data_IF_186728424216
#
_entry.id   IF_186728424216
#
_cell.length_a   1.000
_cell.length_b   1.000
_cell.length_c   1.000
_cell.angle_alpha   90.00
_cell.angle_beta   90.00
_cell.angle_gamma   90.00
#
_symmetry.space_group_name_H-M   'P 1'
#
loop_
_entity.id
_entity.type
_entity.pdbx_description
1 polymer ?
#
# COMPACT_ATOMS: atom_id res chain seq x y z
N UNK A 1 -33.06 12.42 3.23
CA UNK A 1 -32.72 11.46 3.40
C UNK A 1 -32.19 10.35 2.48
N UNK A 2 -33.20 9.48 1.52
CA UNK A 2 -33.22 8.96 0.65
C UNK A 2 -31.95 9.26 -0.43
N UNK A 3 -32.02 10.60 -0.85
CA UNK A 3 -31.37 11.12 -2.25
C UNK A 3 -29.29 11.28 -1.93
N UNK A 4 -29.49 11.62 -0.07
CA UNK A 4 -28.36 11.84 0.04
C UNK A 4 -27.59 10.47 0.40
N UNK A 5 -28.17 9.36 1.04
CA UNK A 5 -27.49 8.03 1.02
C UNK A 5 -27.35 7.40 -0.35
N UNK A 6 -28.34 7.75 -1.12
CA UNK A 6 -28.07 6.85 -3.06
C UNK A 6 -26.41 7.72 -3.13
N UNK A 7 -26.83 9.07 -2.83
CA UNK A 7 -25.59 9.40 -3.53
C UNK A 7 -23.99 9.16 -2.79
N UNK A 8 -24.16 8.81 -1.17
CA UNK A 8 -22.81 8.29 -0.56
C UNK A 8 -22.80 6.88 -1.20
N UNK A 9 -23.67 6.17 -1.18
CA UNK A 9 -23.64 4.45 -1.65
C UNK A 9 -23.06 4.03 -3.32
N UNK A 10 -22.96 5.36 -3.89
CA UNK A 10 -22.99 5.69 -5.21
C UNK A 10 -21.32 6.20 -6.02
N UNK A 11 -20.62 6.45 -4.73
CA UNK A 11 -19.04 6.58 -4.38
C UNK A 11 -18.38 5.86 -5.13
N UNK A 12 -17.68 6.03 -6.00
CA UNK A 12 -16.56 5.05 -7.12
C UNK A 12 -15.89 4.15 -5.83
N UNK A 13 -15.64 3.20 -6.61
CA UNK A 13 -14.56 2.37 -5.70
C UNK A 13 -13.73 1.80 -6.40
N UNK A 14 -13.34 2.62 -7.97
CA UNK A 14 -11.93 2.21 -8.92
C UNK A 14 -11.94 3.49 -8.75
N UNK A 15 -10.35 3.42 -9.32
CA UNK A 15 -9.34 4.53 -9.72
C UNK A 15 -9.74 4.83 -10.92
N UNK A 16 -9.64 6.20 -11.64
CA UNK A 16 -10.08 6.30 -13.01
C UNK A 16 -8.59 5.86 -14.10
N UNK A 17 -8.77 5.18 -14.53
CA UNK A 17 -8.08 4.49 -15.91
C UNK A 17 -7.47 5.77 -16.18
N UNK A 18 -6.17 5.61 -17.24
CA UNK A 18 -5.40 6.82 -17.85
C UNK A 18 -5.73 6.73 -19.13
N UNK A 19 -5.67 7.57 -19.94
CA UNK A 19 -5.91 7.87 -21.06
C UNK A 19 -5.37 6.85 -22.01
N UNK A 20 -4.20 6.97 -21.88
CA UNK A 20 -2.99 6.13 -23.13
C UNK A 20 -2.60 5.12 -21.56
N UNK A 21 -2.44 3.63 -21.89
CA UNK A 21 -1.37 3.06 -21.05
C UNK A 21 -0.39 2.88 -21.72
N UNK A 22 1.21 2.87 -21.00
CA UNK A 22 2.11 2.50 -21.60
C UNK A 22 2.62 1.05 -20.97
N UNK A 23 3.13 0.47 -21.58
CA UNK A 23 3.24 -1.21 -21.35
C UNK A 23 4.50 -1.24 -20.19
N UNK A 24 4.63 -1.99 -19.23
CA UNK A 24 5.04 -2.11 -17.83
C UNK A 24 5.78 -3.36 -17.88
N UNK A 25 7.40 -2.76 -17.74
CA UNK A 25 8.48 -4.40 -17.50
C UNK A 25 8.71 -4.49 -15.98
N UNK A 26 8.87 -5.18 -15.97
CA UNK A 26 8.48 -6.11 -13.88
C UNK A 26 9.71 -6.23 -13.33
N UNK A 27 10.57 -5.68 -12.78
CA UNK A 27 12.16 -5.71 -12.12
C UNK A 27 12.23 -6.69 -10.49
N UNK A 28 12.36 -7.59 -10.74
CA UNK A 28 12.11 -8.25 -9.45
C UNK A 28 10.65 -9.00 -9.90
N UNK A 29 10.86 -10.70 -9.64
CA UNK A 29 9.55 -11.80 -9.36
C UNK A 29 9.24 -12.59 -8.15
N UNK A 30 8.98 -11.07 -7.23
CA UNK A 30 8.98 -12.09 -5.68
C UNK A 30 7.61 -12.17 -5.75
N UNK A 31 7.12 -12.78 -4.73
CA UNK A 31 5.94 -13.32 -4.09
C UNK A 31 4.91 -12.45 -4.44
N UNK A 32 5.25 -10.55 -4.08
CA UNK A 32 3.94 -9.41 -3.99
C UNK A 32 3.65 -9.38 -5.73
N UNK A 33 4.79 -9.74 -6.95
CA UNK A 33 4.52 -9.61 -8.08
C UNK A 33 3.37 -10.96 -8.42
N UNK A 34 3.55 -11.80 -8.07
CA UNK A 34 2.62 -13.01 -8.66
C UNK A 34 1.31 -13.03 -7.95
N UNK A 35 1.07 -12.59 -6.64
CA UNK A 35 0.02 -12.55 -6.06
C UNK A 35 -0.58 -11.09 -6.24
N UNK A 36 -0.04 -10.57 -6.55
CA UNK A 36 -0.71 -8.89 -6.34
C UNK A 36 -0.50 -8.24 -7.68
N UNK A 37 0.85 -7.59 -8.06
CA UNK A 37 0.78 -7.15 -9.49
C UNK A 37 0.70 -7.45 -10.38
N UNK A 38 0.80 -8.65 -11.46
CA UNK A 38 0.20 -9.10 -12.29
C UNK A 38 -1.11 -9.66 -12.27
N UNK A 39 -2.11 -9.88 -11.35
CA UNK A 39 -3.24 -9.92 -11.36
C UNK A 39 -4.19 -8.66 -11.61
N UNK A 40 -3.36 -7.77 -10.97
CA UNK A 40 -4.07 -6.36 -11.11
C UNK A 40 -3.95 -5.69 -12.57
N UNK A 41 -2.56 -5.95 -12.91
CA UNK A 41 -2.38 -5.41 -13.87
C UNK A 41 -3.37 -5.62 -14.97
N UNK A 42 -3.41 -7.58 -15.23
CA UNK A 42 -4.30 -8.28 -15.72
C UNK A 42 -5.59 -8.19 -15.80
N UNK A 43 -6.22 -7.27 -14.79
CA UNK A 43 -7.12 -7.36 -14.51
C UNK A 43 -7.83 -5.90 -15.06
N UNK A 44 -6.80 -4.84 -15.00
CA UNK A 44 -7.03 -3.78 -15.23
C UNK A 44 -7.00 -3.90 -17.34
N UNK A 45 -5.86 -4.66 -17.43
CA UNK A 45 -5.84 -4.72 -19.11
C UNK A 45 -4.20 -3.91 -19.10
N UNK A 46 -3.51 -3.83 -18.20
CA UNK A 46 -2.32 -3.25 -18.11
C UNK A 46 -1.48 -4.31 -19.35
N UNK A 47 -0.83 -4.37 -20.07
CA UNK A 47 0.40 -5.02 -20.71
C UNK A 47 1.93 -4.92 -20.04
N UNK A 48 1.59 -6.30 -19.76
CA UNK A 48 3.29 -6.56 -19.12
C UNK A 48 4.06 -6.85 -20.09
N UNK A 49 4.72 -6.35 -20.77
CA UNK A 49 6.38 -6.10 -21.48
C UNK A 49 7.19 -7.39 -21.50
N UNK A 50 7.85 -7.59 -20.17
CA UNK A 50 8.55 -8.40 -20.16
C UNK A 50 8.56 -8.49 -18.22
N UNK A 51 9.48 -9.39 -17.44
CA UNK A 51 10.06 -9.24 -16.80
C UNK A 51 11.60 -9.69 -16.53
N UNK A 52 12.40 -9.11 -15.45
CA UNK A 52 13.15 -9.41 -15.07
C UNK A 52 13.56 -9.90 -13.81
N UNK A 53 14.56 -10.51 -12.90
CA UNK A 53 14.53 -11.53 -11.89
C UNK A 53 16.35 -11.55 -12.41
N UNK A 54 16.94 -12.10 -11.36
CA UNK A 54 18.68 -12.70 -10.98
C UNK A 54 18.47 -14.07 -11.08
N UNK A 55 17.30 -14.52 -10.57
CA UNK A 55 17.03 -15.87 -10.48
C UNK A 55 16.02 -15.65 -11.99
N UNK A 56 16.69 -16.40 -13.34
CA UNK A 56 16.04 -16.31 -14.90
C UNK A 56 15.26 -17.34 -14.49
N UNK A 57 15.18 -18.73 -13.56
CA UNK A 57 14.19 -19.60 -14.03
C UNK A 57 13.08 -18.99 -13.21
N UNK A 58 12.74 -18.33 -12.46
CA UNK A 58 11.96 -17.94 -10.93
C UNK A 58 10.97 -16.91 -12.35
N UNK A 59 12.17 -15.88 -13.17
CA UNK A 59 11.30 -15.15 -14.03
C UNK A 59 10.36 -15.92 -15.36
N UNK A 60 11.34 -17.07 -15.60
CA UNK A 60 10.46 -17.79 -16.51
C UNK A 60 9.10 -18.70 -16.46
N UNK A 61 9.22 -18.98 -14.99
CA UNK A 61 7.97 -19.94 -14.33
C UNK A 61 6.89 -18.82 -14.52
N UNK A 62 7.24 -17.52 -13.79
CA UNK A 62 5.83 -16.63 -13.83
C UNK A 62 5.58 -16.28 -14.90
N UNK A 63 6.66 -15.91 -16.18
CA UNK A 63 6.03 -15.52 -17.88
C UNK A 63 5.19 -16.38 -17.64
N UNK A 64 5.76 -17.83 -18.13
CA UNK A 64 4.75 -18.56 -18.47
C UNK A 64 3.58 -18.66 -18.15
N UNK A 65 3.55 -19.21 -16.47
CA UNK A 65 2.21 -18.79 -15.47
C UNK A 65 1.13 -17.45 -16.32
N UNK A 66 1.53 -16.65 -16.10
CA UNK A 66 0.87 -15.23 -16.79
C UNK A 66 0.77 -15.43 -18.24
N UNK A 67 1.41 -15.60 -18.89
CA UNK A 67 1.65 -15.58 -20.56
C UNK A 67 2.31 -14.35 -20.96
N UNK A 68 3.30 -14.03 -20.09
CA UNK A 68 4.52 -13.08 -20.63
C UNK A 68 5.25 -13.42 -21.57
N UNK A 69 5.58 -12.89 -22.85
CA UNK A 69 6.85 -13.45 -24.03
C UNK A 69 8.12 -13.07 -23.43
N UNK A 70 8.30 -12.32 -22.81
CA UNK A 70 9.90 -11.88 -22.70
C UNK A 70 9.95 -11.81 -21.36
N UNK A 71 11.55 -12.71 -21.21
CA UNK A 71 12.08 -12.76 -20.29
C UNK A 71 13.39 -11.90 -20.48
N UNK A 72 14.00 -11.11 -19.83
CA UNK A 72 15.03 -10.52 -19.91
C UNK A 72 16.37 -10.81 -19.42
N UNK A 73 17.62 -10.97 -19.84
CA UNK A 73 18.67 -11.78 -19.49
C UNK A 73 19.49 -10.73 -18.98
N UNK A 74 19.39 -9.60 -18.76
CA UNK A 74 19.87 -8.62 -17.65
C UNK A 74 19.35 -7.18 -17.84
N UNK A 75 19.68 -6.31 -16.98
CA UNK A 75 18.98 -5.29 -16.51
C UNK A 75 19.11 -3.96 -17.71
N UNK A 76 20.35 -4.21 -18.31
CA UNK A 76 20.85 -3.32 -19.29
C UNK A 76 20.09 -3.70 -20.44
N UNK A 77 19.45 -4.60 -20.74
CA UNK A 77 18.63 -5.01 -21.93
C UNK A 77 17.43 -4.72 -21.99
N UNK A 78 16.88 -4.76 -20.13
CA UNK A 78 15.52 -4.37 -19.84
C UNK A 78 15.09 -2.74 -19.75
N UNK A 79 16.40 -1.80 -19.68
CA UNK A 79 16.56 -0.72 -19.88
C UNK A 79 16.27 -0.08 -21.27
N UNK A 80 16.66 -0.83 -22.27
CA UNK A 80 17.08 -0.42 -23.37
C UNK A 80 15.29 0.12 -23.57
N UNK A 81 14.39 -0.31 -22.80
CA UNK A 81 12.72 0.27 -23.02
C UNK A 81 12.33 1.38 -22.52
N UNK A 82 12.88 2.32 -23.38
CA UNK A 82 13.03 3.51 -22.13
C UNK A 82 11.36 4.56 -22.17
N UNK A 83 10.29 4.28 -23.15
CA UNK A 83 9.04 4.35 -23.39
C UNK A 83 7.82 3.56 -22.28
N UNK A 84 8.38 2.70 -21.88
CA UNK A 84 8.16 1.33 -20.90
C UNK A 84 7.95 2.19 -19.32
N UNK A 85 6.88 1.93 -18.29
CA UNK A 85 6.82 1.72 -17.23
C UNK A 85 8.00 0.16 -17.07
N UNK A 86 8.76 1.24 -15.88
CA UNK A 86 9.61 0.11 -14.65
C UNK A 86 8.99 -0.29 -13.51
N UNK A 87 8.15 -1.45 -12.79
CA UNK A 87 7.69 -1.88 -11.83
C UNK A 87 9.11 -2.53 -11.34
N UNK A 88 9.60 -1.64 -10.14
CA UNK A 88 10.73 -2.21 -9.39
C UNK A 88 10.15 -2.95 -8.17
N UNK A 89 9.86 -4.40 -8.23
CA UNK A 89 9.01 -5.31 -6.93
C UNK A 89 10.57 -5.81 -6.54
N UNK A 90 11.54 -4.78 -5.92
CA UNK A 90 13.00 -5.59 -5.18
C UNK A 90 12.89 -5.50 -3.87
N UNK A 91 13.94 -6.42 -2.97
CA UNK A 91 13.89 -6.11 -1.70
C UNK A 91 14.83 -5.20 -1.68
N UNK A 92 14.30 -3.81 -0.29
CA UNK A 92 15.01 -2.81 -0.10
C UNK A 92 16.67 -2.84 0.18
N UNK A 93 17.76 -3.71 -0.27
CA UNK A 93 18.83 -4.01 -0.35
C UNK A 93 19.54 -3.86 -1.33
N UNK A 94 18.42 -4.20 -2.71
CA UNK A 94 18.94 -4.13 -3.22
C UNK A 94 18.74 -2.38 -4.63
N UNK A 95 17.87 -2.50 -4.55
CA UNK A 95 16.59 -1.33 -4.90
C UNK A 95 17.66 0.08 -5.29
N UNK A 96 18.45 0.65 -4.48
CA UNK A 96 19.53 1.97 -5.05
C UNK A 96 20.75 1.38 -6.01
N UNK A 97 21.09 0.04 -6.06
CA UNK A 97 21.92 -0.12 -6.82
C UNK A 97 21.08 -0.84 -8.38
N UNK A 98 20.27 -0.93 -8.46
CA UNK A 98 19.17 -0.59 -9.78
C UNK A 98 18.77 0.24 -10.16
N UNK A 99 18.44 1.44 -9.05
CA UNK A 99 18.10 2.97 -9.39
C UNK A 99 19.14 3.49 -9.99
N UNK A 100 20.36 3.34 -9.23
CA UNK A 100 21.46 3.67 -10.23
C UNK A 100 21.56 3.69 -11.53
N UNK A 101 21.43 2.17 -12.20
CA UNK A 101 21.38 1.74 -13.16
C UNK A 101 19.97 2.59 -14.20
N UNK A 102 18.93 2.87 -13.63
CA UNK A 102 17.81 3.09 -14.54
C UNK A 102 18.06 3.77 -15.40
N UNK A 103 17.30 4.39 -16.62
CA UNK A 103 17.83 5.60 -17.80
C UNK A 103 17.39 6.87 -17.36
N UNK A 104 17.62 7.37 -17.67
CA UNK A 104 17.37 8.97 -17.44
C UNK A 104 15.77 9.32 -18.08
N UNK A 105 14.75 10.16 -17.81
CA UNK A 105 13.67 10.01 -18.41
C UNK A 105 12.90 9.77 -18.63
N UNK A 106 12.43 8.34 -18.08
CA UNK A 106 11.92 7.31 -17.44
C UNK A 106 10.49 7.60 -16.18
N UNK A 107 9.06 6.51 -16.31
CA UNK A 107 8.94 6.31 -15.13
C UNK A 107 8.91 5.16 -14.60
N UNK A 108 8.91 4.92 -13.41
CA UNK A 108 9.29 4.17 -12.29
C UNK A 108 7.86 4.30 -11.55
N UNK A 109 7.78 2.83 -10.93
CA UNK A 109 6.97 2.48 -9.42
C UNK A 109 7.60 1.60 -8.74
N UNK A 110 8.04 2.39 -7.59
CA UNK A 110 8.55 1.21 -5.96
C UNK A 110 8.30 1.23 -5.21
N UNK A 111 8.39 -0.48 -4.95
CA UNK A 111 8.07 -0.90 -3.97
C UNK A 111 8.49 -0.70 -2.71
N UNK A 112 7.64 -0.52 -1.51
CA UNK A 112 8.28 0.04 -0.25
C UNK A 112 8.88 -1.33 0.55
N UNK A 113 10.07 -0.70 1.23
CA UNK A 113 9.82 0.95 1.91
C UNK A 113 11.32 0.82 0.59
N UNK A 114 11.51 2.30 0.29
CA UNK A 114 11.98 3.24 -0.38
C UNK A 114 13.41 3.34 0.57
N UNK A 115 14.44 2.01 0.24
CA UNK A 115 15.83 1.90 0.68
C UNK A 115 15.18 1.14 2.19
N UNK A 116 16.61 0.76 2.86
CA UNK A 116 16.72 0.21 4.05
C UNK A 116 17.21 1.55 4.83
N UNK A 117 17.45 2.40 5.06
CA UNK A 117 17.77 3.81 5.60
C UNK A 117 16.81 4.94 5.68
N UNK A 118 16.56 6.12 6.02
CA UNK A 118 15.87 7.16 5.18
C UNK A 118 17.45 7.99 4.54
N UNK A 119 18.79 7.48 4.85
CA UNK A 119 20.21 7.96 4.29
C UNK A 119 19.64 7.44 2.76
N UNK A 120 19.38 5.80 2.61
CA UNK A 120 19.43 5.59 1.33
C UNK A 120 18.46 5.81 0.49
N UNK A 121 16.89 6.56 0.99
CA UNK A 121 16.03 6.71 0.56
C UNK A 121 16.01 8.10 0.07
N UNK A 122 17.11 8.73 0.62
CA UNK A 122 17.39 10.12 0.47
C UNK A 122 18.34 10.22 -0.63
N UNK A 123 19.26 9.09 -1.06
CA UNK A 123 20.42 9.01 -1.62
C UNK A 123 18.97 8.61 -3.28
N UNK A 124 18.43 7.55 -3.53
CA UNK A 124 17.25 7.33 -4.18
C UNK A 124 16.63 8.50 -5.05
N UNK A 125 15.42 9.19 -4.08
CA UNK A 125 15.16 10.48 -4.25
C UNK A 125 16.05 11.37 -5.35
N UNK A 126 17.29 11.80 -4.41
CA UNK A 126 18.37 12.42 -5.55
C UNK A 126 18.76 11.85 -6.66
N UNK A 127 18.83 10.38 -7.32
CA UNK A 127 19.08 9.83 -7.96
C UNK A 127 17.74 9.98 -8.96
N UNK A 128 16.75 10.01 -8.94
CA UNK A 128 15.63 9.98 -9.43
C UNK A 128 15.15 11.35 -10.07
N UNK A 129 15.98 12.73 -9.16
CA UNK A 129 15.83 13.95 -9.15
C UNK A 129 16.64 14.59 -10.35
N UNK A 130 17.66 14.04 -10.08
CA UNK A 130 19.10 13.83 -11.11
C UNK A 130 18.76 12.89 -12.61
N UNK A 131 18.11 12.38 -12.67
CA UNK A 131 18.14 10.91 -13.68
C UNK A 131 16.68 11.81 -14.51
N UNK A 132 15.89 12.76 -13.70
CA UNK A 132 14.03 13.01 -14.27
C UNK A 132 13.40 11.84 -14.31
N UNK A 133 13.46 10.96 -13.57
CA UNK A 133 12.38 10.17 -13.24
C UNK A 133 11.63 10.21 -12.68
N UNK A 134 10.21 10.06 -13.37
CA UNK A 134 9.03 10.19 -12.37
C UNK A 134 8.77 9.04 -11.88
N UNK A 135 8.51 9.16 -10.50
CA UNK A 135 8.51 7.63 -9.49
C UNK A 135 7.44 8.15 -8.77
N UNK A 136 6.51 7.05 -8.21
CA UNK A 136 5.96 6.38 -7.20
C UNK A 136 6.24 5.51 -6.31
N UNK A 137 6.05 5.46 -5.31
CA UNK A 137 6.14 4.61 -4.17
C UNK A 137 4.66 3.90 -4.71
N UNK A 138 4.95 2.36 -4.26
CA UNK A 138 3.28 1.39 -4.24
C UNK A 138 2.70 1.51 -2.59
N UNK A 139 2.09 2.47 -2.63
CA UNK A 139 1.25 3.13 -1.66
C UNK A 139 0.08 2.35 -1.71
N UNK A 140 -0.21 1.29 -2.04
CA UNK A 140 -2.16 0.86 -2.85
C UNK A 140 -2.78 0.77 -2.02
N UNK A 141 -2.88 1.08 -0.53
CA UNK A 141 -4.15 1.13 0.26
C UNK A 141 -4.76 2.50 0.05
N UNK A 142 -3.84 3.43 -0.70
CA UNK A 142 -4.86 4.58 -1.13
C UNK A 142 -5.85 4.64 -2.07
N UNK A 143 -5.85 3.72 -3.06
CA UNK A 143 -6.61 3.00 -4.23
C UNK A 143 -7.79 1.65 -3.99
N UNK A 144 -7.06 1.43 -2.50
CA UNK A 144 -8.19 0.17 -2.32
C UNK A 144 -10.00 0.72 -2.30
N UNK A 145 -10.28 -0.31 -2.81
CA UNK A 145 -12.10 0.35 -2.88
C UNK A 145 -12.54 0.01 -2.06
N UNK A 146 -12.13 0.56 -0.67
CA UNK A 146 -12.41 1.03 0.72
C UNK A 146 -12.32 2.27 0.93
N UNK A 147 -10.84 2.88 0.49
CA UNK A 147 -10.42 4.13 0.42
C UNK A 147 -11.33 4.95 -0.26
N UNK A 148 -11.33 4.72 -1.65
CA UNK A 148 -12.00 5.92 -2.45
C UNK A 148 -13.22 6.58 -1.90
N UNK A 149 -14.29 5.65 -1.74
CA UNK A 149 -15.21 6.42 -1.02
C UNK A 149 -15.10 7.17 0.04
N UNK A 150 -14.08 6.87 1.14
CA UNK A 150 -13.76 8.17 2.25
C UNK A 150 -13.63 9.34 1.27
N UNK A 151 -12.03 8.83 0.64
CA UNK A 151 -11.66 10.44 0.10
C UNK A 151 -12.77 11.08 -0.79
N UNK A 152 -13.82 10.54 -1.32
CA UNK A 152 -14.67 11.40 -1.55
C UNK A 152 -15.80 12.02 -1.02
N UNK A 153 -16.23 11.28 0.42
CA UNK A 153 -16.57 11.47 1.53
C UNK A 153 -15.74 13.26 2.25
N UNK A 154 -14.73 12.80 2.37
CA UNK A 154 -13.94 14.18 2.78
C UNK A 154 -13.78 15.24 1.72
N UNK A 155 -13.85 14.66 0.47
CA UNK A 155 -13.78 16.17 -0.97
C UNK A 155 -14.82 16.95 -0.85
N UNK A 156 -16.32 15.79 -0.53
CA UNK A 156 -17.61 16.71 -0.71
C UNK A 156 -17.76 17.12 0.48
N UNK A 157 -17.13 17.21 1.68
CA UNK A 157 -17.69 17.68 3.18
C UNK A 157 -18.53 16.67 3.92
N UNK A 158 -18.55 15.79 3.30
CA UNK A 158 -19.88 14.82 3.69
C UNK A 158 -19.33 14.77 5.97
N UNK A 159 -18.47 14.34 6.19
CA UNK A 159 -17.44 14.01 7.45
C UNK A 159 -17.67 15.43 8.43
N UNK A 160 -17.59 16.74 7.27
CA UNK A 160 -17.35 18.18 7.94
C UNK A 160 -15.64 18.23 7.88
N UNK A 161 -15.32 18.74 9.49
CA UNK A 161 -14.13 19.35 9.92
C UNK A 161 -13.49 17.94 10.27
N UNK A 162 -12.45 17.54 10.01
CA UNK A 162 -12.24 15.93 10.74
C UNK A 162 -11.44 16.10 11.85
N UNK A 163 -11.71 15.78 13.35
CA UNK A 163 -11.47 15.68 14.20
C UNK A 163 -10.91 14.63 15.18
N UNK A 164 -11.05 13.43 14.45
CA UNK A 164 -10.41 11.97 15.07
C UNK A 164 -10.02 11.60 13.48
N UNK A 165 -8.83 10.59 13.69
CA UNK A 165 -8.21 9.51 12.81
C UNK A 165 -7.88 8.68 13.66
N UNK A 166 -7.89 7.54 13.91
CA UNK A 166 -7.38 6.28 14.07
C UNK A 166 -7.39 4.88 13.44
N UNK A 167 -5.98 4.44 13.23
CA UNK A 167 -5.75 3.50 12.73
C UNK A 167 -5.19 2.38 14.28
N UNK A 168 -6.48 1.10 13.87
CA UNK A 168 -6.25 -0.45 14.63
C UNK A 168 -5.97 -1.04 14.18
N UNK A 169 -5.04 -1.99 14.46
CA UNK A 169 -4.48 -3.14 13.78
C UNK A 169 -4.13 -4.38 15.32
N UNK A 170 -4.82 -5.56 15.38
CA UNK A 170 -4.00 -6.40 16.10
C UNK A 170 -5.05 -8.07 15.45
N UNK A 171 -3.73 -8.05 15.24
CA UNK A 171 -3.44 -9.65 13.97
C UNK A 171 -2.84 -10.26 14.39
N UNK A 172 -2.67 -11.99 13.97
CA UNK A 172 -1.93 -12.72 13.45
C UNK A 172 -1.03 -12.40 12.36
N UNK A 173 0.44 -12.22 11.97
CA UNK A 173 0.89 -11.78 10.80
C UNK A 173 1.85 -13.24 10.41
N UNK A 174 1.98 -14.14 9.65
CA UNK A 174 2.51 -15.28 8.94
C UNK A 174 4.22 -14.98 9.13
N UNK A 175 5.06 -14.25 9.71
CA UNK A 175 6.10 -14.00 9.24
C UNK A 175 7.08 -15.10 8.73
N UNK A 176 7.22 -15.94 8.73
CA UNK A 176 7.95 -16.78 8.35
C UNK A 176 7.40 -16.95 6.78
N UNK A 177 6.25 -16.24 6.16
CA UNK A 177 6.36 -16.54 4.99
C UNK A 177 7.65 -15.40 4.17
N UNK A 178 8.38 -14.50 4.76
CA UNK A 178 8.94 -13.24 4.83
C UNK A 178 10.52 -13.49 5.39
N UNK A 179 10.89 -14.48 4.85
CA UNK A 179 12.76 -14.71 5.65
C UNK A 179 13.60 -13.58 5.98
N UNK A 180 13.27 -12.65 4.70
CA UNK A 180 14.26 -12.08 4.90
C UNK A 180 14.05 -10.66 5.95
N UNK A 181 12.72 -10.73 6.60
CA UNK A 181 12.59 -9.89 7.82
C UNK A 181 13.10 -9.76 8.33
N UNK A 182 14.18 -10.98 8.94
CA UNK A 182 15.02 -11.26 10.06
C UNK A 182 16.74 -10.72 9.77
N UNK A 183 16.53 -9.61 8.64
CA UNK A 183 17.69 -9.33 8.06
C UNK A 183 17.81 -7.69 8.43
N UNK A 184 16.52 -7.46 8.61
CA UNK A 184 15.77 -5.78 8.70
C UNK A 184 16.41 -5.00 9.84
N UNK A 185 16.91 -4.11 10.49
CA UNK A 185 16.82 -3.58 12.09
C UNK A 185 15.58 -2.86 11.94
N UNK A 186 14.69 -2.63 11.53
CA UNK A 186 13.31 -2.15 11.27
C UNK A 186 12.81 -2.91 11.00
N UNK A 187 11.42 -3.43 11.08
CA UNK A 187 9.96 -4.20 10.48
C UNK A 187 8.85 -3.56 10.42
N UNK A 188 8.56 -3.49 11.67
CA UNK A 188 7.09 -2.62 11.71
C UNK A 188 6.76 -1.48 10.46
N UNK A 189 6.70 -0.60 11.25
CA UNK A 189 6.84 0.68 10.15
C UNK A 189 7.38 0.67 9.23
N UNK A 190 8.21 0.66 8.84
CA UNK A 190 8.72 0.66 7.43
C UNK A 190 8.17 -1.15 6.17
N UNK A 191 7.64 -1.56 6.87
CA UNK A 191 6.94 -2.52 5.88
C UNK A 191 5.71 -2.83 6.20
N UNK A 192 4.82 -2.24 7.09
CA UNK A 192 3.63 -2.12 7.37
C UNK A 192 2.78 -1.30 7.67
N UNK A 193 3.31 -0.48 8.49
CA UNK A 193 2.74 0.80 9.18
C UNK A 193 2.92 2.01 7.81
N UNK A 194 3.96 1.83 6.94
CA UNK A 194 4.26 3.00 6.25
C UNK A 194 3.01 3.05 5.63
N UNK A 195 1.79 1.91 5.29
CA UNK A 195 0.87 2.19 4.66
C UNK A 195 -0.46 3.19 5.48
N UNK A 196 -0.33 2.70 6.03
CA UNK A 196 -0.89 3.76 6.91
C UNK A 196 -1.20 5.08 7.46
N UNK A 197 0.76 5.26 7.70
CA UNK A 197 1.16 6.36 7.79
C UNK A 197 1.50 7.26 6.18
N UNK A 198 1.44 6.98 5.24
CA UNK A 198 1.12 7.39 3.64
C UNK A 198 -0.38 7.50 3.66
N UNK A 199 -1.42 6.55 4.05
CA UNK A 199 -2.66 6.95 4.12
C UNK A 199 -3.37 8.14 5.48
N UNK A 200 -2.52 8.21 6.50
CA UNK A 200 -3.03 9.28 6.88
C UNK A 200 -2.52 10.66 6.73
N UNK A 201 -1.10 10.73 5.82
CA UNK A 201 -1.30 11.60 5.43
C UNK A 201 -1.70 12.19 4.12
N UNK A 202 -2.00 11.30 3.35
CA UNK A 202 -3.03 11.30 2.17
C UNK A 202 -4.24 12.42 2.73
N UNK A 203 -4.87 12.16 3.66
CA UNK A 203 -5.98 12.71 4.15
C UNK A 203 -5.68 14.13 5.43
N UNK A 204 -4.95 13.53 6.22
CA UNK A 204 -4.89 15.30 6.79
C UNK A 204 -3.29 15.94 6.44
N UNK A 205 -2.25 15.49 5.28
CA UNK A 205 -1.24 16.27 5.20
C UNK A 205 -0.26 15.78 6.11
N UNK A 206 1.08 16.59 6.55
CA UNK A 206 1.98 16.01 7.03
C UNK A 206 1.68 16.87 8.53
N UNK A 207 2.13 15.54 9.48
CA UNK A 207 1.74 16.37 11.13
C UNK A 207 3.07 17.49 11.32
N UNK A 208 2.37 18.16 12.65
CA UNK A 208 3.88 18.81 13.23
C UNK A 208 4.75 18.26 13.89
N UNK A 209 4.55 17.32 14.33
CA UNK A 209 5.52 16.05 14.97
C UNK A 209 5.09 14.89 15.46
N UNK A 210 5.82 13.76 15.77
CA UNK A 210 5.01 12.09 16.16
C UNK A 210 6.07 11.62 17.01
N UNK A 211 4.73 11.56 18.42
CA UNK A 211 5.45 10.49 19.04
C UNK A 211 5.42 8.82 18.92
N UNK A 212 6.63 8.59 18.60
CA UNK A 212 6.19 6.78 18.32
C UNK A 212 6.98 5.93 19.16
N UNK A 213 6.68 4.24 19.51
CA UNK A 213 7.21 3.85 19.99
C UNK A 213 7.22 2.02 19.16
N UNK A 214 7.97 1.66 18.76
CA UNK A 214 8.36 0.06 18.67
C UNK A 214 9.05 -0.89 19.25
N UNK A 215 8.24 -1.84 19.58
CA UNK A 215 8.97 -3.12 20.19
C UNK A 215 8.63 -4.45 19.85
N UNK A 216 9.50 -5.14 20.40
CA UNK A 216 10.17 -6.63 20.16
C UNK A 216 8.46 -7.31 20.51
N UNK A 217 8.32 -8.76 20.23
CA UNK A 217 7.77 -9.25 21.21
C UNK A 217 8.51 -10.54 21.37
N UNK A 218 8.23 -11.27 22.94
CA UNK A 218 9.31 -12.42 23.37
C UNK A 218 8.95 -13.67 22.56
N UNK A 219 7.96 -14.02 22.04
CA UNK A 219 8.04 -15.28 21.04
C UNK A 219 8.10 -14.74 19.76
N UNK A 220 8.91 -14.20 19.22
CA UNK A 220 9.14 -13.43 17.65
C UNK A 220 10.49 -12.89 18.04
N UNK A 221 11.39 -13.09 18.39
CA UNK A 221 13.08 -13.19 18.85
C UNK A 221 13.94 -12.61 17.68
N UNK A 222 13.27 -12.74 16.71
CA UNK A 222 14.13 -12.69 14.89
C UNK A 222 13.79 -11.79 14.33
N UNK A 223 12.81 -10.93 14.91
CA UNK A 223 12.46 -9.67 14.19
C UNK A 223 12.88 -8.47 15.52
N UNK A 224 13.32 -7.70 14.51
CA UNK A 224 13.68 -6.26 14.99
C UNK A 224 12.50 -5.19 15.97
N UNK A 225 11.03 -5.66 15.50
CA UNK A 225 10.12 -5.15 15.98
C UNK A 225 9.24 -5.35 15.41
N UNK A 226 7.43 -5.51 16.00
CA UNK A 226 6.60 -6.42 15.43
C UNK A 226 5.01 -5.73 15.70
N UNK A 227 5.51 -4.48 16.68
CA UNK A 227 4.61 -3.80 17.42
C UNK A 227 4.59 -2.67 17.51
N UNK A 228 4.02 -1.40 17.58
CA UNK A 228 4.16 -0.17 17.23
C UNK A 228 2.89 0.81 17.81
N UNK A 229 2.92 1.82 18.61
CA UNK A 229 2.31 2.66 18.77
C UNK A 229 2.31 4.34 18.43
N UNK A 230 2.13 4.89 17.54
CA UNK A 230 2.23 6.68 17.38
C UNK A 230 1.47 7.28 17.66
N UNK A 231 1.16 8.13 18.44
CA UNK A 231 0.59 9.70 18.04
C UNK A 231 1.14 10.61 17.25
N UNK A 232 0.45 11.72 16.29
CA UNK A 232 0.56 12.39 15.22
C UNK A 232 0.29 13.57 15.04
N UNK A 233 1.06 14.63 16.00
CA UNK A 233 0.21 15.91 16.06
C UNK A 233 -0.09 17.20 15.01
N UNK A 234 -1.28 16.96 14.96
CA UNK A 234 -2.38 17.70 13.95
C UNK A 234 -2.97 18.88 14.21
N UNK A 235 -1.98 19.25 16.02
CA UNK A 235 -2.91 20.83 16.34
C UNK A 235 -3.49 20.21 17.65
N UNK A 236 -4.74 21.15 17.93
CA UNK A 236 -5.03 21.02 18.86
C UNK A 236 -7.15 20.63 19.13
N UNK A 237 -6.86 20.30 17.65
CA UNK A 237 -8.17 20.16 17.30
C UNK A 237 -8.50 18.67 16.37
N UNK A 238 -7.27 18.00 16.32
CA UNK A 238 -7.17 16.67 15.57
C UNK A 238 -6.43 15.57 16.45
N UNK A 239 -7.17 14.71 16.74
CA UNK A 239 -6.40 13.53 17.59
C UNK A 239 -6.34 12.41 16.36
N UNK A 240 -4.96 12.13 16.37
CA UNK A 240 -4.84 11.29 14.75
C UNK A 240 -3.68 9.96 15.65
N UNK A 241 -4.19 8.94 15.76
CA UNK A 241 -3.30 8.03 16.68
C UNK A 241 -2.66 6.93 15.55
N UNK A 242 -2.24 5.58 16.35
CA UNK A 242 -2.09 4.09 15.49
C UNK A 242 -1.65 3.76 16.38
N UNK A 243 -2.24 2.44 16.40
CA UNK A 243 -1.88 1.41 17.50
C UNK A 243 -1.51 -0.07 16.46
N UNK A 244 -0.88 -0.67 16.21
CA UNK A 244 -0.75 -2.24 15.77
C UNK A 244 0.25 -2.83 16.44
N UNK A 245 -0.25 -4.40 16.10
CA UNK A 245 -0.07 -5.86 16.93
C UNK A 245 -0.10 -6.28 15.67
N UNK A 246 1.35 -7.08 15.01
CA UNK A 246 1.24 -8.15 14.40
C UNK A 246 1.26 -9.70 14.81
N UNK A 247 1.46 -9.61 15.91
CA UNK A 247 1.70 -10.60 16.92
C UNK A 247 0.63 -11.44 17.72
N UNK A 248 -0.49 -10.91 17.77
CA UNK A 248 -1.73 -11.81 18.32
C UNK A 248 -1.59 -12.89 18.02
N UNK A 249 -1.62 -13.92 18.68
CA UNK A 249 -1.11 -15.39 18.78
C UNK A 249 -2.36 -15.89 19.79
N UNK A 250 -3.80 -15.58 19.99
CA UNK A 250 -4.64 -15.74 20.83
C UNK A 250 -5.87 -16.59 20.31
N UNK A 251 -5.89 -16.47 18.79
CA UNK A 251 -7.13 -17.09 17.36
C UNK A 251 -7.56 -15.72 16.89
N UNK A 252 -8.41 -16.29 15.75
CA UNK A 252 -9.12 -14.68 15.09
C UNK A 252 -10.30 -14.00 16.04
N UNK A 253 -10.99 -14.51 16.92
CA UNK A 253 -12.04 -14.37 17.82
C UNK A 253 -11.74 -12.49 18.40
N UNK A 254 -10.55 -12.28 18.69
CA UNK A 254 -10.11 -10.99 19.29
C UNK A 254 -9.33 -10.32 18.29
N UNK A 255 -8.69 -10.34 16.69
CA UNK A 255 -8.41 -9.94 16.21
C UNK A 255 -9.28 -9.25 15.28
N UNK A 256 -8.60 -7.99 15.79
CA UNK A 256 -9.44 -6.61 14.55
C UNK A 256 -8.45 -5.42 14.08
N UNK A 257 -9.24 -5.28 12.83
CA UNK A 257 -7.68 -4.56 11.89
C UNK A 257 -9.15 -3.21 11.12
N UNK A 258 -8.63 -1.82 11.63
CA UNK A 258 -9.31 -0.84 11.07
C UNK A 258 -9.04 0.56 11.32
N UNK A 259 -9.43 1.43 10.30
CA UNK A 259 -9.15 2.47 10.28
C UNK A 259 -10.43 3.52 10.27
N UNK A 260 -10.30 4.50 11.08
CA UNK A 260 -11.97 5.01 11.83
C UNK A 260 -11.57 6.79 11.82
N UNK A 261 -12.39 7.49 11.06
CA UNK A 261 -12.49 8.66 10.93
C UNK A 261 -13.62 9.57 11.33
N UNK A 262 -13.56 10.63 12.71
CA UNK A 262 -14.81 11.23 12.82
C UNK A 262 -14.86 12.65 12.41
N UNK A 263 -15.59 12.80 12.09
CA UNK A 263 -15.80 14.70 12.10
C UNK A 263 -16.71 15.65 12.11
N UNK A 264 -16.85 16.78 12.31
CA UNK A 264 -18.13 17.59 13.00
C UNK A 264 -19.25 17.18 12.28
N UNK A 265 -20.02 16.20 11.11
CA UNK A 265 -21.07 16.58 10.54
C UNK A 265 -20.69 14.54 10.29
N UNK A 266 -20.34 13.54 10.14
CA UNK A 266 -20.02 12.32 10.26
C UNK A 266 -19.12 11.67 10.62
N UNK A 267 -18.65 10.08 10.30
CA UNK A 267 -18.04 9.11 10.64
C UNK A 267 -17.71 8.27 9.33
N UNK A 268 -16.59 7.86 9.53
CA UNK A 268 -16.54 6.30 8.56
C UNK A 268 -15.37 5.41 9.11
N UNK A 269 -15.74 4.08 9.05
CA UNK A 269 -15.10 2.85 9.62
C UNK A 269 -14.92 1.97 8.55
N UNK A 270 -13.69 1.71 8.35
CA UNK A 270 -12.75 0.91 7.12
C UNK A 270 -12.27 -0.21 8.19
N UNK A 271 -13.00 -1.67 7.88
CA UNK A 271 -12.67 -2.83 8.16
C UNK A 271 -11.62 -3.69 6.95
N UNK A 272 -10.27 -3.66 8.04
CA UNK A 272 -9.10 -4.03 6.61
C UNK A 272 -8.79 -5.98 6.88
N UNK A 273 -9.75 -5.76 6.39
CA UNK A 273 -10.27 -7.37 5.71
C UNK A 273 -9.26 -8.35 5.35
N UNK A 274 -7.99 -7.87 4.58
CA UNK A 274 -6.89 -8.50 4.20
C UNK A 274 -5.98 -8.79 5.49
N UNK A 275 -6.13 -7.99 6.20
CA UNK A 275 -5.04 -8.30 7.59
C UNK A 275 -5.79 -9.80 8.44
N UNK A 276 -6.79 -10.04 8.08
CA UNK A 276 -7.86 -10.51 8.97
C UNK A 276 -7.49 -12.21 8.36
N UNK A 277 -7.36 -13.19 9.27
CA UNK A 277 -6.78 -14.36 8.53
C UNK A 277 -5.86 -14.72 7.23
N UNK A 278 -4.63 -13.78 7.35
CA UNK A 278 -3.92 -13.90 6.47
C UNK A 278 -3.56 -15.53 5.64
N UNK A 279 -3.14 -15.39 4.59
CA UNK A 279 -3.26 -14.59 3.31
C UNK A 279 -4.47 -14.86 2.79
N UNK A 280 -5.89 -15.30 3.23
CA UNK A 280 -7.04 -16.03 2.72
C UNK A 280 -7.78 -14.55 2.80
N UNK A 281 -7.50 -13.76 3.79
CA UNK A 281 -8.18 -12.62 4.01
C UNK A 281 -10.21 -12.34 4.33
N UNK A 282 -10.45 -11.84 5.11
CA UNK A 282 -11.37 -11.76 5.67
C UNK A 282 -12.51 -10.67 4.35
N UNK A 283 -13.98 -10.44 4.06
CA UNK A 283 -14.37 -9.34 3.25
C UNK A 283 -14.32 -8.30 3.97
N UNK A 284 -13.58 -6.97 3.29
CA UNK A 284 -13.86 -5.88 3.76
C UNK A 284 -14.92 -5.10 3.92
N UNK A 285 -15.21 -4.30 5.04
CA UNK A 285 -16.47 -3.45 4.97
C UNK A 285 -15.64 -1.87 5.48
N UNK A 286 -16.99 -1.07 4.81
CA UNK A 286 -17.15 0.50 4.94
C UNK A 286 -18.36 0.68 4.90
N UNK A 287 -18.39 1.93 6.11
CA UNK A 287 -19.46 1.99 6.38
C UNK A 287 -19.30 3.68 6.59
N UNK A 288 -20.16 4.30 6.89
CA UNK A 288 -20.29 5.94 6.42
C UNK A 288 -21.72 6.77 7.12
N UNK A 289 -21.02 7.42 8.17
CA UNK A 289 -22.61 7.85 8.73
C UNK A 289 -22.58 9.21 8.05
N UNK A 290 -23.61 10.72 8.18
CA UNK A 290 -23.66 11.89 8.27
C UNK A 290 -24.81 12.38 8.78
N UNK A 291 -24.77 13.75 9.28
CA UNK A 291 -26.35 14.16 9.13
C UNK A 291 -27.27 13.96 8.31
N UNK A 292 -27.85 13.09 9.55
CA UNK A 292 -29.66 12.83 8.69
C UNK A 292 -29.29 11.99 7.86
N UNK A 293 -28.76 11.16 8.24
CA UNK A 293 -28.89 9.31 7.70
C UNK A 293 -28.70 8.28 9.01
N UNK A 294 -28.49 6.90 9.03
CA UNK A 294 -28.55 5.90 9.38
C UNK A 294 -26.79 5.78 9.15
N UNK A 295 -25.64 4.60 9.79
CA UNK A 295 -24.61 4.46 9.14
C UNK A 295 -24.94 3.08 7.49
N UNK A 296 -24.60 4.33 6.53
CA UNK A 296 -24.39 3.72 5.46
C UNK A 296 -23.70 2.93 4.74
N UNK A 297 -23.93 1.57 4.88
CA UNK A 297 -22.97 0.43 4.44
C UNK A 297 -22.75 0.04 3.12
N UNK A 298 -21.64 -0.03 2.69
CA UNK A 298 -21.14 -0.16 1.25
C UNK A 298 -21.15 -1.51 0.90
N UNK A 299 -21.59 -1.73 -0.21
CA UNK A 299 -21.19 -3.24 -0.90
C UNK A 299 -20.21 -3.12 -1.75
N UNK A 300 -19.24 -3.50 -1.09
CA UNK A 300 -17.33 -3.43 -1.91
C UNK A 300 -17.19 -4.21 -2.89
N UNK A 301 -17.19 -3.35 -4.16
CA UNK A 301 -16.63 -3.96 -5.87
C UNK A 301 -15.15 -4.10 -5.84
N UNK A 302 -14.61 -5.42 -5.19
CA UNK A 302 -13.66 -6.41 -5.39
C UNK A 302 -12.74 -6.44 -4.09
N UNK A 303 -11.44 -6.35 -3.72
CA UNK A 303 -10.70 -6.57 -2.35
C UNK A 303 -9.59 -5.31 -2.65
N UNK A 304 -8.43 -5.39 -1.25
CA UNK A 304 -7.35 -4.43 -0.99
C UNK A 304 -6.74 -5.25 -2.05
N UNK A 305 -5.90 -6.70 -1.84
CA UNK A 305 -5.48 -7.30 -3.17
C UNK A 305 -6.18 -8.35 -3.92
N UNK A 306 -6.61 -8.21 -5.53
CA UNK A 306 -4.52 -7.23 -6.27
C UNK A 306 -5.79 -5.97 -6.16
N UNK A 307 -6.88 -4.89 -6.45
CA UNK A 307 -7.42 -3.88 -6.84
C UNK A 307 -6.75 -3.05 -6.29
N UNK A 308 -6.49 -2.52 -5.42
CA UNK A 308 -5.55 -1.56 -4.97
C UNK A 308 -4.18 -1.31 -5.80
N UNK A 309 -4.17 -2.24 -6.46
CA UNK A 309 -2.48 -2.33 -7.26
C UNK A 309 -2.96 -1.06 -8.55
N UNK A 310 -3.92 -1.23 -8.96
CA UNK A 310 -4.66 -1.14 -10.19
C UNK A 310 -4.10 1.00 -10.28
N UNK A 311 -4.88 1.41 -9.22
CA UNK A 311 -4.96 2.66 -9.03
C UNK A 311 -3.35 3.30 -8.87
N UNK A 312 -1.91 2.86 -8.42
CA UNK A 312 -0.59 3.05 -8.44
C UNK A 312 -0.08 3.65 -9.27
#
# INVERSE_FOLDING_TARGET
MADKENTIKNYSQTWPMPKKLSPIIIIGTGGIVKDAHLPAYKKAGFEVSGLYDVDSEKAKNLAKEFGINNVFNSLEEAFQNKDHIFDLALPPANLLEVVEKLPENIYAVFQKPLGRSLEEGNKIRKICHQKNIKACMNFQLRFSPISLPVYEAIKQNILGELVELEVHVNVHTPWELWPFLKTLDRVEVPLHSIHYIDWIRSVLGNPQGVYCQSVKHPKVKELADCRTSAIFNYGNQIRCCMTINHTHSFGRKNQDAYIRLEGTKGAAKMKLGLLLDYPTGEPEELEIITEGTDWIKFDIQGKWFPDAFIGV
#
